data_IF_004734529519
#
_entry.id   IF_004734529519
#
_cell.length_a   1.000
_cell.length_b   1.000
_cell.length_c   1.000
_cell.angle_alpha   90.00
_cell.angle_beta   90.00
_cell.angle_gamma   90.00
#
_symmetry.space_group_name_H-M   'P 1'
#
loop_
_entity.id
_entity.type
_entity.pdbx_description
1 polymer ?
#
# COMPACT_ATOMS: atom_id res chain seq x y z
N UNK A 1 10.15 -24.18 1.63
CA UNK A 1 10.95 -24.45 2.89
C UNK A 1 11.95 -23.11 2.99
N UNK A 2 12.40 -23.01 4.69
CA UNK A 2 12.97 -21.90 4.86
C UNK A 2 14.55 -22.10 5.18
N UNK A 3 15.65 -21.69 4.31
CA UNK A 3 16.75 -22.00 4.03
C UNK A 3 17.50 -21.64 5.19
N UNK A 4 18.54 -22.58 5.95
CA UNK A 4 19.51 -22.56 7.02
C UNK A 4 20.74 -21.63 6.74
N UNK A 5 20.94 -20.43 7.61
CA UNK A 5 22.20 -19.80 7.75
C UNK A 5 23.26 -20.29 7.90
N UNK A 6 24.15 -20.86 7.03
CA UNK A 6 24.95 -21.18 7.92
C UNK A 6 26.51 -20.19 6.71
N UNK A 7 26.96 -19.33 7.96
CA UNK A 7 28.06 -18.50 7.52
C UNK A 7 29.81 -18.87 7.21
N UNK A 8 29.81 -18.53 6.32
CA UNK A 8 31.32 -18.24 5.69
C UNK A 8 31.88 -17.23 4.99
N UNK A 9 32.73 -16.75 5.39
CA UNK A 9 33.29 -15.18 5.21
C UNK A 9 34.39 -15.47 3.96
N UNK A 10 33.83 -15.29 3.09
CA UNK A 10 35.04 -15.06 2.04
C UNK A 10 34.61 -13.60 1.20
N UNK A 11 35.68 -12.99 1.49
CA UNK A 11 36.03 -12.01 1.17
C UNK A 11 36.42 -11.69 -0.24
N UNK A 12 35.32 -11.39 -1.58
CA UNK A 12 35.90 -11.27 -2.68
C UNK A 12 35.13 -10.27 -3.36
N UNK A 13 35.71 -8.34 -3.37
CA UNK A 13 34.79 -7.71 -4.06
C UNK A 13 35.49 -7.47 -5.43
N UNK A 14 34.26 -7.82 -6.00
CA UNK A 14 34.07 -7.84 -7.53
C UNK A 14 32.44 -6.92 -7.39
N UNK A 15 32.76 -5.78 -7.99
CA UNK A 15 32.22 -5.11 -9.27
C UNK A 15 30.50 -4.82 -9.45
N UNK A 16 29.56 -5.53 -8.81
CA UNK A 16 27.94 -5.52 -9.35
C UNK A 16 27.17 -5.36 -8.32
N UNK A 17 27.44 -4.43 -7.45
CA UNK A 17 26.42 -4.10 -6.49
C UNK A 17 24.79 -3.73 -6.97
N UNK A 18 24.62 -4.90 -7.63
CA UNK A 18 22.41 -5.44 -8.36
C UNK A 18 22.35 -6.40 -6.96
N UNK A 19 23.19 -6.65 -5.79
CA UNK A 19 22.15 -6.91 -4.13
C UNK A 19 20.65 -6.57 -4.89
N UNK A 20 20.07 -8.26 -4.84
CA UNK A 20 18.77 -7.99 -4.98
C UNK A 20 18.37 -7.53 -3.75
N UNK A 21 17.89 -6.23 -3.50
CA UNK A 21 17.26 -5.53 -2.48
C UNK A 21 15.79 -6.26 -2.24
N UNK A 22 15.85 -6.42 -0.89
CA UNK A 22 14.54 -7.30 -0.79
C UNK A 22 13.77 -7.20 -1.77
N UNK A 23 13.01 -7.36 -1.79
CA UNK A 23 11.52 -7.10 -3.28
C UNK A 23 10.76 -6.76 -1.95
N UNK A 24 10.08 -5.51 -1.30
CA UNK A 24 10.39 -4.73 -0.42
C UNK A 24 8.15 -5.13 -1.00
N UNK A 25 7.85 -5.92 0.38
CA UNK A 25 6.46 -6.18 0.20
C UNK A 25 5.51 -4.84 0.10
N UNK A 26 4.79 -4.55 -0.80
CA UNK A 26 4.09 -3.22 -0.72
C UNK A 26 2.46 -3.31 -1.08
N UNK A 27 1.23 -2.55 -0.10
CA UNK A 27 -0.02 -2.85 -0.46
C UNK A 27 -0.18 -1.12 -1.40
N UNK A 28 -0.80 -1.25 -2.17
CA UNK A 28 -1.50 -0.09 -2.73
C UNK A 28 -2.82 0.18 -2.15
N UNK A 29 -3.04 1.07 -1.39
CA UNK A 29 -4.47 1.60 -1.11
C UNK A 29 -4.82 2.68 -1.30
N UNK A 30 -6.06 3.10 -0.94
CA UNK A 30 -6.69 4.57 -1.17
C UNK A 30 -6.98 4.61 0.34
N UNK A 31 -6.78 5.73 0.53
CA UNK A 31 -7.16 6.59 2.24
C UNK A 31 -8.39 7.82 1.67
N UNK A 32 -9.34 7.19 1.65
CA UNK A 32 -10.82 8.29 1.74
C UNK A 32 -11.75 8.92 2.82
N UNK A 33 -11.09 9.97 2.96
CA UNK A 33 -11.92 10.94 4.68
C UNK A 33 -12.90 11.65 4.14
N UNK A 34 -13.96 11.16 4.30
CA UNK A 34 -15.18 11.84 4.24
C UNK A 34 -15.86 12.83 5.42
N UNK A 35 -15.79 14.09 5.26
CA UNK A 35 -16.55 15.21 6.38
C UNK A 35 -18.18 14.78 5.72
N UNK A 36 -18.64 15.55 7.39
CA UNK A 36 -20.29 15.53 7.21
C UNK A 36 -21.06 16.71 6.00
N UNK A 37 -20.06 17.70 5.52
CA UNK A 37 -20.28 18.38 4.58
C UNK A 37 -20.48 17.20 3.20
N UNK A 38 -20.08 16.51 2.52
CA UNK A 38 -20.45 15.66 1.46
C UNK A 38 -18.62 15.70 0.61
N UNK A 39 -17.60 16.82 1.37
CA UNK A 39 -16.93 16.17 0.53
C UNK A 39 -15.42 15.04 1.56
N UNK A 40 -14.87 14.97 0.30
CA UNK A 40 -13.78 13.26 0.41
C UNK A 40 -12.90 13.88 0.14
N UNK A 41 -11.58 13.29 0.78
CA UNK A 41 -10.53 13.63 0.42
C UNK A 41 -9.98 11.94 0.52
N UNK A 42 -8.97 12.04 -0.49
CA UNK A 42 -8.52 10.63 -0.95
C UNK A 42 -7.45 11.24 -1.20
N UNK A 43 -6.30 10.03 -0.70
CA UNK A 43 -5.17 9.95 -1.36
C UNK A 43 -4.93 8.67 -1.47
N UNK A 44 -4.00 8.42 -2.63
CA UNK A 44 -3.41 7.19 -3.39
C UNK A 44 -2.56 7.05 -2.46
N UNK A 45 -1.99 5.78 -1.96
CA UNK A 45 -0.76 5.42 -0.92
C UNK A 45 -0.56 4.08 -1.33
N UNK A 46 0.93 4.15 -1.30
CA UNK A 46 1.50 2.31 -1.02
C UNK A 46 1.94 2.55 0.33
N UNK A 47 1.09 1.34 1.05
CA UNK A 47 1.79 0.69 2.54
C UNK A 47 3.24 -0.16 2.52
N UNK A 48 3.71 -0.08 3.28
CA UNK A 48 4.89 -0.86 3.10
C UNK A 48 5.19 -1.04 4.54
N UNK A 49 5.64 -2.53 5.47
CA UNK A 49 5.83 -3.03 6.29
C UNK A 49 5.63 -1.81 7.81
N UNK A 50 6.83 -1.20 7.70
CA UNK A 50 6.85 0.27 8.43
C UNK A 50 6.12 1.43 8.51
N UNK A 51 6.32 1.81 6.73
CA UNK A 51 6.04 2.99 6.59
C UNK A 51 4.62 3.26 4.90
N UNK A 52 4.19 4.42 5.11
CA UNK A 52 3.33 5.00 4.11
C UNK A 52 3.69 5.65 3.02
N UNK A 53 3.69 5.62 1.56
CA UNK A 53 3.95 6.75 1.35
C UNK A 53 2.68 6.72 0.36
N UNK A 54 2.52 8.57 0.13
CA UNK A 54 1.62 9.00 -0.17
C UNK A 54 2.18 9.46 -1.98
N UNK A 55 1.33 8.84 -2.98
CA UNK A 55 1.83 9.04 -4.38
C UNK A 55 0.79 10.53 -4.98
N UNK A 56 -0.40 10.67 -4.44
CA UNK A 56 -1.36 11.20 -5.16
C UNK A 56 -2.33 11.63 -3.58
N UNK A 57 -3.16 13.21 -4.48
CA UNK A 57 -3.73 13.46 -3.69
C UNK A 57 -5.26 14.58 -4.30
N UNK A 58 -6.49 13.86 -4.24
CA UNK A 58 -7.43 14.27 -4.87
C UNK A 58 -9.08 14.81 -3.55
N UNK A 59 -9.66 16.12 -3.92
CA UNK A 59 -10.55 16.30 -3.44
C UNK A 59 -11.98 16.18 -4.13
N UNK A 60 -12.44 14.95 -3.53
CA UNK A 60 -13.95 14.83 -4.36
C UNK A 60 -15.43 15.15 -3.66
N UNK A 61 -16.21 16.24 -4.45
CA UNK A 61 -17.39 16.81 -3.93
C UNK A 61 -18.93 15.91 -4.25
N UNK A 62 -19.65 16.73 -3.26
CA UNK A 62 -21.17 16.27 -3.92
C UNK A 62 -21.59 16.21 -5.03
N UNK A 63 -20.98 17.71 -5.27
CA UNK A 63 -21.51 18.32 -6.53
C UNK A 63 -20.91 18.47 -8.00
N UNK A 64 -19.80 17.20 -8.03
CA UNK A 64 -19.10 17.18 -9.62
C UNK A 64 -20.69 16.61 -9.77
N UNK A 65 -20.67 16.59 -10.69
CA UNK A 65 -21.90 16.35 -12.06
C UNK A 65 -21.00 15.56 -12.51
N UNK A 66 -21.52 13.97 -13.03
CA UNK A 66 -20.80 12.79 -13.41
C UNK A 66 -19.99 13.56 -14.83
N UNK A 67 -20.33 14.46 -15.68
CA UNK A 67 -19.39 14.83 -16.25
C UNK A 67 -18.40 15.64 -16.55
N UNK A 68 -17.63 16.18 -15.57
CA UNK A 68 -16.35 16.78 -14.91
C UNK A 68 -15.68 15.43 -13.85
N UNK A 69 -14.26 15.23 -14.56
CA UNK A 69 -13.71 15.01 -14.13
C UNK A 69 -12.93 15.90 -13.06
N UNK A 70 -13.25 15.45 -11.84
CA UNK A 70 -12.43 16.34 -10.11
C UNK A 70 -11.07 16.07 -10.75
N UNK A 71 -10.45 17.34 -10.36
CA UNK A 71 -9.57 17.97 -10.53
C UNK A 71 -8.64 17.03 -9.60
N UNK A 72 -7.39 16.35 -9.76
CA UNK A 72 -6.40 15.21 -9.41
C UNK A 72 -5.33 16.21 -8.56
N UNK A 73 -5.40 16.86 -8.12
CA UNK A 73 -4.78 17.85 -7.69
C UNK A 73 -3.10 17.90 -7.72
N UNK A 74 -2.50 18.66 -7.58
CA UNK A 74 -1.10 18.98 -8.29
C UNK A 74 -0.27 17.98 -7.82
N UNK A 75 1.11 17.40 -8.13
CA UNK A 75 2.13 16.24 -8.15
C UNK A 75 2.17 16.27 -6.37
N UNK A 76 2.53 15.21 -6.09
CA UNK A 76 2.78 15.62 -4.32
C UNK A 76 3.75 15.64 -4.28
N UNK A 77 5.01 15.50 -5.04
CA UNK A 77 6.19 15.29 -4.79
C UNK A 77 6.55 17.03 -4.98
N UNK A 78 5.92 18.10 -5.76
CA UNK A 78 5.61 19.36 -6.07
C UNK A 78 5.38 20.00 -4.46
N UNK A 79 4.91 19.63 -3.49
CA UNK A 79 4.87 20.10 -2.38
C UNK A 79 5.97 19.91 -1.43
N UNK A 80 5.88 21.39 -0.75
CA UNK A 80 7.34 22.11 0.13
C UNK A 80 7.49 20.41 1.31
N UNK A 81 7.96 20.14 1.85
CA UNK A 81 8.38 18.71 2.45
C UNK A 81 7.69 19.22 4.37
N UNK A 82 7.15 21.00 4.71
CA UNK A 82 6.64 20.73 6.02
C UNK A 82 5.11 20.25 5.63
N UNK A 83 4.47 20.57 4.48
CA UNK A 83 3.34 20.13 4.22
C UNK A 83 3.20 18.69 3.67
N UNK A 84 4.12 18.08 3.28
CA UNK A 84 4.17 17.03 3.25
C UNK A 84 3.91 16.11 4.41
N UNK A 85 5.11 16.24 5.26
CA UNK A 85 5.32 15.77 7.19
C UNK A 85 3.49 16.38 7.40
N UNK A 86 2.82 17.41 6.98
CA UNK A 86 1.44 17.81 7.63
C UNK A 86 0.49 16.56 7.30
N UNK A 87 0.68 16.20 6.35
CA UNK A 87 0.01 15.17 5.58
C UNK A 87 0.35 13.67 6.15
N UNK A 88 1.35 13.27 6.08
CA UNK A 88 1.91 11.91 7.05
C UNK A 88 1.24 12.24 8.68
N UNK A 89 1.61 13.47 8.90
CA UNK A 89 0.79 13.36 10.21
C UNK A 89 -0.76 13.20 10.53
N UNK A 90 -1.30 13.63 9.15
CA UNK A 90 -2.67 13.84 9.55
C UNK A 90 -3.64 12.81 9.30
N UNK A 91 -2.49 11.39 8.59
CA UNK A 91 -3.34 10.38 8.37
C UNK A 91 -2.81 9.33 9.67
N UNK A 92 -1.01 9.84 10.14
CA UNK A 92 -1.22 9.11 11.68
C UNK A 92 -2.30 8.88 12.76
N UNK A 93 -2.82 10.59 13.07
CA UNK A 93 -3.35 10.79 13.58
C UNK A 93 -4.99 10.13 13.23
N UNK A 94 -5.33 9.51 12.30
CA UNK A 94 -6.13 8.85 11.87
C UNK A 94 -6.11 7.32 12.25
N UNK A 95 -4.81 6.83 12.33
CA UNK A 95 -4.73 5.49 12.49
C UNK A 95 -3.70 5.12 11.57
N UNK A 96 -3.65 5.15 9.88
CA UNK A 96 -2.86 5.42 9.53
C UNK A 96 -1.55 5.08 9.32
N UNK A 97 -0.59 4.21 10.38
CA UNK A 97 0.54 3.88 10.98
C UNK A 97 1.21 2.65 10.69
N UNK A 98 2.15 2.51 11.79
CA UNK A 98 3.15 0.91 11.26
C UNK A 98 2.61 -0.04 11.74
N UNK A 99 1.49 -0.03 13.13
CA UNK A 99 0.96 -1.36 13.36
C UNK A 99 -0.43 -1.61 12.18
N UNK A 100 -0.90 -0.46 11.60
CA UNK A 100 -2.41 -0.75 10.83
C UNK A 100 -1.57 -0.91 9.19
N UNK A 101 -0.82 -0.59 8.78
CA UNK A 101 0.40 -1.81 7.74
C UNK A 101 0.93 -2.92 7.99
N UNK A 102 1.75 -3.18 9.34
CA UNK A 102 1.83 -4.81 9.45
C UNK A 102 0.60 -5.13 9.44
N UNK A 103 -0.40 -5.02 10.25
CA UNK A 103 -1.74 -5.70 10.27
C UNK A 103 -2.54 -6.25 9.24
N UNK A 104 -2.28 -4.85 7.87
CA UNK A 104 -2.45 -5.35 6.30
C UNK A 104 -1.76 -6.34 5.60
N UNK A 105 -0.59 -6.40 6.03
CA UNK A 105 0.34 -7.33 5.22
C UNK A 105 -0.19 -8.77 5.96
N UNK A 106 -0.07 -8.66 7.39
CA UNK A 106 -0.53 -10.15 7.73
C UNK A 106 -1.66 -10.73 7.22
N UNK A 107 -2.80 -9.87 7.18
CA UNK A 107 -4.35 -10.24 6.91
C UNK A 107 -3.96 -10.47 5.11
N UNK A 108 -3.12 -10.01 4.08
CA UNK A 108 -2.92 -9.95 3.06
C UNK A 108 -2.43 -11.32 2.70
N UNK A 109 -1.46 -11.93 3.92
CA UNK A 109 -1.07 -13.05 3.31
C UNK A 109 -2.13 -14.33 3.79
N UNK A 110 -2.76 -14.49 4.90
CA UNK A 110 -3.71 -15.04 5.49
C UNK A 110 -5.20 -15.14 4.35
N UNK A 111 -5.29 -13.90 3.82
CA UNK A 111 -6.49 -13.83 3.09
C UNK A 111 -6.03 -14.41 1.57
N UNK A 112 -5.02 -14.25 0.76
CA UNK A 112 -4.48 -14.94 -0.43
C UNK A 112 -4.80 -16.54 0.21
N UNK A 113 -3.81 -17.22 1.11
CA UNK A 113 -3.87 -18.71 1.83
C UNK A 113 -5.70 -18.48 1.79
N UNK A 114 -6.01 -18.07 1.91
CA UNK A 114 -7.78 -18.65 2.14
C UNK A 114 -8.60 -18.48 0.76
N UNK A 115 -8.10 -17.61 -0.34
CA UNK A 115 -8.89 -17.58 -1.29
C UNK A 115 -8.61 -18.48 -2.17
N UNK A 116 -6.95 -19.28 -2.00
CA UNK A 116 -6.12 -19.92 -3.12
C UNK A 116 -7.15 -21.20 -2.51
N UNK A 117 -7.83 -21.38 -1.40
CA UNK A 117 -8.24 -22.57 -0.92
C UNK A 117 -9.72 -22.65 -1.43
N UNK A 118 -10.19 -21.53 -1.50
CA UNK A 118 -11.63 -21.33 -2.00
C UNK A 118 -11.88 -21.32 -3.83
N UNK A 119 -10.34 -21.09 -4.51
CA UNK A 119 -10.86 -21.62 -6.20
C UNK A 119 -10.55 -22.83 -6.00
N UNK A 120 -9.68 -23.69 -5.24
CA UNK A 120 -9.04 -25.03 -5.69
C UNK A 120 -10.60 -25.81 -5.04
N UNK A 121 -10.98 -25.23 -4.56
CA UNK A 121 -12.62 -26.22 -4.09
C UNK A 121 -13.90 -25.65 -5.11
N UNK A 122 -14.10 -24.78 -5.93
CA UNK A 122 -14.36 -24.12 -7.01
C UNK A 122 -13.72 -24.97 -8.13
N UNK A 123 -12.73 -25.19 -8.46
CA UNK A 123 -12.28 -26.01 -9.51
C UNK A 123 -12.65 -27.65 -9.56
N UNK A 124 -12.50 -27.51 -8.19
CA UNK A 124 -12.69 -29.41 -8.16
C UNK A 124 -14.44 -29.52 -8.18
N UNK A 125 -14.99 -28.70 -7.73
CA UNK A 125 -16.67 -28.76 -8.24
C UNK A 125 -16.97 -28.88 -9.90
N UNK A 126 -16.03 -27.79 -10.07
CA UNK A 126 -16.41 -27.64 -11.80
C UNK A 126 -15.88 -29.11 -12.69
N UNK A 127 -15.19 -29.88 -11.90
CA UNK A 127 -14.17 -31.17 -12.77
C UNK A 127 -15.22 -32.45 -12.48
N UNK A 128 -15.89 -31.95 -11.20
CA UNK A 128 -16.75 -33.20 -10.97
C UNK A 128 -18.00 -33.23 -11.33
N UNK A 129 -18.76 -32.15 -12.15
CA UNK A 129 -19.97 -31.63 -12.71
C UNK A 129 -20.06 -32.20 -13.62
#
# INVERSE_FOLDING_TARGET
MPDVVTGEDNDVDDGNDDSQRPVQSSIPLVVTISKKCGTCLEFNCVAYADEIKIDSMSITGSETSEDQMPYDGPNFHDFDEKLKKGFHKYLEIRGIKASTTNFLHEYMINKDSREYMGWLSNLKQFIEA
#
